data_IF_147850081450
#
_entry.id   IF_147850081450
#
_cell.length_a   1.000
_cell.length_b   1.000
_cell.length_c   1.000
_cell.angle_alpha   90.00
_cell.angle_beta   90.00
_cell.angle_gamma   90.00
#
_symmetry.space_group_name_H-M   'P 1'
#
loop_
_entity.id
_entity.type
_entity.pdbx_description
1 polymer ?
#
# COMPACT_ATOMS: atom_id res chain seq x y z
N UNK A 1 90.43 -32.26 27.04
CA UNK A 1 88.78 -30.92 27.46
C UNK A 1 88.09 -32.61 26.88
N UNK A 2 88.07 -33.34 27.86
CA UNK A 2 87.39 -32.76 29.74
C UNK A 2 86.13 -32.12 29.73
N UNK A 3 84.80 -31.93 29.71
CA UNK A 3 84.09 -33.01 30.59
C UNK A 3 82.93 -32.75 30.73
N UNK A 4 81.36 -34.22 30.26
CA UNK A 4 80.75 -34.51 30.85
C UNK A 4 79.92 -34.21 32.31
N UNK A 5 78.32 -34.27 32.48
CA UNK A 5 77.75 -34.21 32.79
C UNK A 5 76.72 -33.45 33.09
N UNK A 6 75.54 -33.23 33.65
CA UNK A 6 74.52 -34.15 34.09
C UNK A 6 72.88 -33.58 33.77
N UNK A 7 72.24 -34.79 33.81
CA UNK A 7 70.78 -34.66 34.35
C UNK A 7 70.48 -34.65 35.39
N UNK A 8 68.89 -33.49 35.75
CA UNK A 8 68.54 -33.96 36.87
C UNK A 8 66.77 -33.86 36.03
N UNK A 9 66.44 -35.74 36.43
CA UNK A 9 65.24 -35.63 36.64
C UNK A 9 64.54 -34.88 37.69
N UNK A 10 63.02 -34.45 37.54
CA UNK A 10 62.55 -33.85 38.18
C UNK A 10 61.03 -33.85 38.08
N UNK A 11 59.75 -35.11 37.90
CA UNK A 11 58.65 -34.67 38.71
C UNK A 11 57.41 -34.41 37.43
N UNK A 12 57.19 -35.51 37.34
CA UNK A 12 55.81 -35.85 36.07
C UNK A 12 55.00 -35.57 37.51
N UNK A 13 54.09 -34.23 37.68
CA UNK A 13 52.67 -33.78 38.49
C UNK A 13 52.62 -33.04 37.44
N UNK A 14 51.95 -32.49 36.67
CA UNK A 14 50.86 -30.93 36.65
C UNK A 14 50.36 -31.10 34.96
N UNK A 15 49.91 -32.47 34.33
CA UNK A 15 49.59 -32.38 32.82
C UNK A 15 47.92 -32.53 32.84
N UNK A 16 47.62 -33.02 33.83
CA UNK A 16 46.09 -33.57 33.88
C UNK A 16 44.99 -32.53 34.40
N UNK A 17 45.40 -31.34 35.21
CA UNK A 17 44.48 -30.29 35.34
C UNK A 17 44.50 -28.93 34.37
N UNK A 18 44.76 -28.83 33.36
CA UNK A 18 43.80 -28.15 31.89
C UNK A 18 43.01 -28.54 31.01
N UNK A 19 42.69 -30.09 30.84
CA UNK A 19 41.65 -31.09 30.40
C UNK A 19 40.54 -30.84 31.04
N UNK A 20 40.55 -30.73 32.30
CA UNK A 20 39.16 -30.73 33.13
C UNK A 20 38.13 -29.28 33.27
N UNK A 21 38.99 -28.47 32.72
CA UNK A 21 38.51 -27.05 32.78
C UNK A 21 38.04 -26.42 31.68
N UNK A 22 38.27 -27.12 30.62
CA UNK A 22 37.68 -26.87 29.04
C UNK A 22 36.08 -28.06 28.93
N UNK A 23 35.79 -28.75 29.69
CA UNK A 23 34.55 -29.77 30.00
C UNK A 23 33.77 -29.59 30.89
N UNK A 24 34.10 -28.62 31.56
CA UNK A 24 32.57 -27.78 32.65
C UNK A 24 32.85 -26.21 32.06
N UNK A 25 32.90 -25.90 30.86
CA UNK A 25 32.38 -25.36 30.18
C UNK A 25 31.31 -25.49 29.18
N UNK A 26 30.13 -27.25 29.96
CA UNK A 26 29.47 -27.90 29.68
C UNK A 26 28.40 -26.35 29.57
N UNK A 27 28.17 -25.71 28.44
CA UNK A 27 26.81 -24.83 28.04
C UNK A 27 25.88 -25.40 28.75
N UNK A 28 25.10 -24.80 29.43
CA UNK A 28 23.89 -25.04 29.70
C UNK A 28 23.39 -23.66 28.93
N UNK A 29 23.16 -24.22 27.40
CA UNK A 29 22.16 -23.41 26.54
C UNK A 29 20.64 -24.10 28.18
N UNK A 30 20.34 -23.03 28.52
CA UNK A 30 19.33 -22.64 28.87
C UNK A 30 18.51 -22.60 27.35
N UNK A 31 18.45 -23.45 26.97
CA UNK A 31 17.50 -22.89 24.97
C UNK A 31 17.19 -21.92 26.06
N UNK A 32 17.41 -20.50 25.40
CA UNK A 32 16.50 -19.09 25.35
C UNK A 32 15.03 -19.72 24.07
N UNK A 33 14.39 -20.58 24.64
CA UNK A 33 13.43 -21.11 24.22
C UNK A 33 12.49 -19.77 23.50
N UNK A 34 13.08 -19.98 22.10
CA UNK A 34 12.53 -18.75 21.17
C UNK A 34 11.00 -17.84 22.02
N UNK A 35 11.45 -16.69 22.38
CA UNK A 35 9.78 -16.86 23.11
C UNK A 35 8.67 -16.65 22.78
N UNK A 36 8.15 -17.63 23.31
CA UNK A 36 6.62 -17.81 22.29
C UNK A 36 5.83 -16.84 22.08
N UNK A 37 5.96 -16.91 20.43
CA UNK A 37 5.27 -15.87 19.54
C UNK A 37 3.57 -15.42 19.97
N UNK A 38 3.30 -15.56 21.48
CA UNK A 38 1.84 -15.75 21.62
C UNK A 38 1.65 -13.76 21.89
N UNK A 39 0.03 -13.32 20.83
CA UNK A 39 0.11 -12.36 20.80
C UNK A 39 -0.80 -11.91 21.99
N UNK A 40 -0.86 -12.45 22.91
CA UNK A 40 -1.99 -12.54 24.17
C UNK A 40 -0.77 -11.71 25.47
N UNK A 41 0.13 -11.85 24.65
CA UNK A 41 1.24 -11.23 25.43
C UNK A 41 2.14 -10.36 24.85
N UNK A 42 2.32 -8.99 25.98
CA UNK A 42 3.46 -7.89 25.55
C UNK A 42 4.65 -8.47 25.02
N UNK A 43 5.57 -9.87 25.77
CA UNK A 43 6.76 -10.36 25.16
C UNK A 43 6.75 -11.05 23.87
N UNK A 44 5.16 -11.95 24.00
CA UNK A 44 5.15 -12.90 22.83
C UNK A 44 4.81 -11.49 21.71
N UNK A 45 3.77 -10.89 21.74
CA UNK A 45 3.83 -9.70 20.97
C UNK A 45 5.09 -9.00 20.20
N UNK A 46 5.93 -8.43 21.02
CA UNK A 46 7.04 -7.69 21.11
C UNK A 46 7.76 -8.84 19.69
N UNK A 47 8.08 -9.72 19.94
CA UNK A 47 9.08 -11.15 19.82
C UNK A 47 8.94 -11.51 18.48
N UNK A 48 6.73 -11.59 17.98
CA UNK A 48 6.27 -11.05 16.89
C UNK A 48 6.81 -9.97 15.51
N UNK A 49 6.58 -8.82 16.64
CA UNK A 49 6.93 -8.07 15.47
C UNK A 49 8.15 -7.71 15.30
N UNK A 50 9.22 -8.24 16.26
CA UNK A 50 10.80 -8.14 16.13
C UNK A 50 10.86 -9.27 14.07
N UNK A 51 10.36 -10.18 14.45
CA UNK A 51 10.61 -11.63 13.55
C UNK A 51 9.61 -10.82 12.62
N UNK A 52 8.84 -10.34 12.49
CA UNK A 52 8.17 -9.73 11.06
C UNK A 52 8.89 -8.53 10.35
N UNK A 53 9.50 -7.68 11.69
CA UNK A 53 11.07 -6.90 10.80
C UNK A 53 12.44 -7.31 10.46
N UNK A 54 12.39 -8.45 11.11
CA UNK A 54 13.62 -9.39 10.38
C UNK A 54 13.92 -9.21 9.12
N UNK A 55 12.15 -10.40 8.74
CA UNK A 55 11.62 -10.50 7.70
C UNK A 55 11.72 -9.81 6.59
N UNK A 56 10.46 -8.32 6.69
CA UNK A 56 10.96 -7.13 6.14
C UNK A 56 12.27 -6.61 5.62
N UNK A 57 13.49 -6.52 6.91
CA UNK A 57 14.66 -5.86 6.99
C UNK A 57 15.46 -6.81 5.51
N UNK A 58 14.91 -8.01 5.49
CA UNK A 58 16.21 -9.36 4.50
C UNK A 58 15.09 -9.12 3.44
N UNK A 59 14.03 -8.57 2.97
CA UNK A 59 12.53 -8.72 1.96
C UNK A 59 12.36 -9.67 1.64
N UNK A 60 12.09 -10.32 2.78
CA UNK A 60 11.00 -11.84 2.81
C UNK A 60 10.02 -11.54 2.78
N UNK A 61 9.15 -10.71 2.25
CA UNK A 61 7.51 -9.97 2.40
C UNK A 61 6.87 -11.72 2.85
N UNK A 62 7.50 -12.42 2.29
CA UNK A 62 6.30 -13.83 2.60
C UNK A 62 5.70 -14.12 3.90
N UNK A 63 7.35 -14.85 4.36
CA UNK A 63 7.50 -14.97 5.85
C UNK A 63 6.91 -13.93 6.73
N UNK A 64 7.22 -12.53 6.22
CA UNK A 64 6.79 -11.25 6.97
C UNK A 64 4.76 -10.96 7.20
N UNK A 65 4.18 -11.90 5.87
CA UNK A 65 2.91 -11.84 5.90
C UNK A 65 2.68 -12.63 6.33
N UNK A 66 3.04 -14.08 6.37
CA UNK A 66 2.79 -15.81 7.22
C UNK A 66 2.71 -15.56 8.83
N UNK A 67 3.59 -14.86 9.14
CA UNK A 67 3.80 -14.16 10.51
C UNK A 67 2.81 -13.64 11.16
N UNK A 68 2.27 -12.51 10.49
CA UNK A 68 1.30 -11.16 10.77
C UNK A 68 -0.35 -11.62 10.51
N UNK A 69 -0.18 -12.28 9.49
CA UNK A 69 -1.89 -12.43 9.21
C UNK A 69 -2.49 -13.13 10.33
N UNK A 70 -2.26 -14.25 11.18
CA UNK A 70 -3.15 -14.92 11.84
C UNK A 70 -3.14 -13.75 13.11
N UNK A 71 -2.43 -12.92 13.66
CA UNK A 71 -2.56 -11.98 14.60
C UNK A 71 -3.26 -10.74 13.94
N UNK A 72 -3.35 -10.88 12.86
CA UNK A 72 -4.48 -9.18 12.33
C UNK A 72 -5.51 -10.00 12.12
N UNK A 73 -6.19 -11.49 11.97
CA UNK A 73 -7.55 -11.97 11.67
C UNK A 73 -8.05 -12.33 13.24
N UNK A 74 -6.82 -12.01 14.42
CA UNK A 74 -7.51 -12.36 15.12
C UNK A 74 -7.96 -11.07 16.07
N UNK A 75 -9.32 -10.97 16.76
CA UNK A 75 -9.99 -9.54 17.54
C UNK A 75 -9.44 -9.44 18.49
N UNK A 76 -8.54 -10.40 19.31
CA UNK A 76 -7.94 -9.67 20.58
C UNK A 76 -6.51 -9.31 20.84
N UNK A 77 -5.96 -9.81 19.54
CA UNK A 77 -4.47 -9.42 19.13
C UNK A 77 -4.26 -8.41 18.61
N UNK A 78 -5.06 -7.93 18.18
CA UNK A 78 -5.24 -6.56 16.69
C UNK A 78 -5.13 -4.99 17.03
N UNK A 79 -4.04 -4.55 17.19
CA UNK A 79 -4.00 -3.20 17.37
C UNK A 79 -3.20 -2.28 15.99
N UNK A 80 -2.52 -0.94 16.38
CA UNK A 80 -2.36 -0.30 15.57
C UNK A 80 -1.07 -0.43 15.18
N UNK A 81 -0.04 -1.19 15.68
CA UNK A 81 1.06 -1.77 15.41
C UNK A 81 1.15 -3.08 14.55
N UNK A 82 0.41 -3.88 15.19
CA UNK A 82 -0.46 -5.41 14.17
C UNK A 82 -0.82 -4.34 12.75
N UNK A 83 -1.34 -3.79 12.65
CA UNK A 83 -2.12 -3.20 11.30
C UNK A 83 -0.83 -2.49 10.43
N UNK A 84 -0.24 -1.87 11.34
CA UNK A 84 1.28 -1.08 10.58
C UNK A 84 1.91 -1.67 9.87
N UNK A 85 2.44 -3.34 10.87
CA UNK A 85 3.42 -4.72 10.67
C UNK A 85 2.97 -5.13 9.45
N UNK A 86 1.48 -5.30 9.22
CA UNK A 86 0.54 -6.14 7.89
C UNK A 86 0.95 -5.11 6.94
N UNK A 87 0.62 -3.92 6.81
CA UNK A 87 0.66 -3.32 5.80
C UNK A 87 1.99 -3.21 5.25
N UNK A 88 3.07 -3.04 6.13
CA UNK A 88 4.27 -3.14 5.77
C UNK A 88 4.84 -4.45 4.85
N UNK A 89 4.10 -5.19 6.17
CA UNK A 89 4.14 -6.85 4.78
C UNK A 89 3.78 -6.96 3.52
N UNK A 90 2.59 -6.30 3.33
CA UNK A 90 1.76 -5.86 2.00
C UNK A 90 2.68 -4.88 1.07
N UNK A 91 2.76 -4.14 1.24
CA UNK A 91 3.41 -3.06 0.89
C UNK A 91 4.74 -3.54 0.39
N UNK A 92 5.54 -4.50 1.16
CA UNK A 92 6.88 -5.68 0.52
C UNK A 92 6.48 -6.29 -0.33
N UNK A 93 5.43 -7.26 -0.49
CA UNK A 93 4.72 -7.64 -1.55
C UNK A 93 4.22 -7.39 -2.62
N UNK A 94 4.37 -5.84 -2.22
CA UNK A 94 3.79 -4.71 -3.68
C UNK A 94 4.98 -3.97 -4.29
N UNK A 95 6.28 -4.86 -3.56
CA UNK A 95 7.51 -3.96 -4.14
C UNK A 95 7.43 -2.35 -3.85
N UNK A 96 7.18 -1.97 -2.31
CA UNK A 96 7.06 -0.67 -2.03
C UNK A 96 8.50 -0.89 -1.41
N UNK A 97 9.67 -0.12 -1.22
CA UNK A 97 10.41 -0.09 -0.49
C UNK A 97 10.60 1.47 0.02
N UNK A 98 10.15 2.31 1.34
CA UNK A 98 10.20 3.41 1.69
C UNK A 98 11.67 4.48 1.56
N UNK A 99 12.29 3.84 1.67
CA UNK A 99 13.81 4.57 1.63
C UNK A 99 13.88 4.57 0.29
N UNK A 100 14.18 3.53 -0.58
CA UNK A 100 14.42 3.63 -2.00
C UNK A 100 13.25 4.37 -2.83
N UNK A 101 12.42 4.71 -2.35
CA UNK A 101 11.18 5.25 -2.77
C UNK A 101 11.18 7.01 -2.68
N UNK A 102 11.55 7.13 -1.75
CA UNK A 102 12.11 8.72 -1.17
C UNK A 102 12.70 8.74 -2.03
N UNK A 103 14.02 8.14 -2.15
CA UNK A 103 15.15 8.46 -3.23
C UNK A 103 14.86 8.32 -4.69
N UNK A 104 14.40 7.69 -4.91
CA UNK A 104 13.57 7.62 -6.40
C UNK A 104 12.31 8.56 -6.67
N UNK A 105 11.48 9.01 -5.54
CA UNK A 105 10.35 10.25 -5.80
C UNK A 105 11.20 11.84 -6.04
N UNK A 106 12.69 11.62 -5.70
CA UNK A 106 13.04 12.86 -5.53
C UNK A 106 13.99 13.01 -6.95
N UNK A 107 13.82 11.94 -7.74
CA UNK A 107 14.62 11.93 -9.34
C UNK A 107 13.74 12.46 -10.11
N UNK A 108 11.91 11.71 -10.02
CA UNK A 108 11.18 11.88 -11.12
C UNK A 108 10.18 13.23 -10.58
N UNK A 109 10.24 14.21 -11.59
CA UNK A 109 8.95 15.39 -11.87
C UNK A 109 7.59 14.80 -11.39
N UNK A 110 6.89 14.61 -10.49
CA UNK A 110 5.69 14.39 -9.85
C UNK A 110 5.00 15.94 -10.17
N UNK A 111 4.73 16.28 -11.31
CA UNK A 111 3.81 17.76 -11.48
C UNK A 111 3.92 17.51 -12.93
N UNK A 112 2.99 18.12 -13.69
CA UNK A 112 2.49 18.23 -14.96
C UNK A 112 1.82 16.79 -15.52
N UNK A 113 2.34 16.45 -16.99
CA UNK A 113 1.98 15.80 -17.63
C UNK A 113 2.51 14.53 -17.57
N UNK A 114 3.83 14.85 -16.41
CA UNK A 114 4.80 13.23 -16.21
C UNK A 114 4.43 13.05 -15.21
N UNK A 115 3.41 12.86 -13.81
CA UNK A 115 2.89 12.24 -13.11
C UNK A 115 2.71 11.36 -13.47
N UNK A 116 1.80 10.28 -13.96
CA UNK A 116 1.15 9.23 -14.34
C UNK A 116 2.01 8.17 -15.15
N UNK A 117 2.92 9.01 -15.71
CA UNK A 117 4.07 8.17 -16.41
C UNK A 117 5.51 7.82 -15.48
N UNK A 118 5.94 8.66 -14.65
CA UNK A 118 6.60 9.03 -13.23
C UNK A 118 5.82 7.26 -12.45
N UNK A 119 4.57 7.77 -12.27
CA UNK A 119 3.96 5.91 -11.16
C UNK A 119 3.81 5.08 -11.90
N UNK A 120 3.80 4.68 -12.99
CA UNK A 120 4.11 3.73 -14.11
C UNK A 120 5.75 3.36 -14.48
N UNK A 121 6.42 4.49 -14.34
CA UNK A 121 8.07 3.76 -14.07
C UNK A 121 8.57 3.30 -12.69
N UNK A 122 8.33 4.66 -11.34
CA UNK A 122 8.25 3.49 -10.30
C UNK A 122 7.66 2.40 -9.89
N UNK A 123 6.62 1.70 -10.30
CA UNK A 123 5.96 0.59 -10.32
C UNK A 123 5.22 -0.15 -11.30
N UNK A 124 6.37 -0.65 -11.89
CA UNK A 124 6.37 -1.71 -12.99
C UNK A 124 5.24 -3.20 -12.33
N UNK A 125 4.46 -3.27 -13.11
CA UNK A 125 3.61 -4.43 -13.00
C UNK A 125 3.25 -5.52 -14.10
N UNK A 126 3.64 -6.81 -14.25
CA UNK A 126 2.53 -7.21 -15.00
C UNK A 126 1.41 -8.49 -14.50
N UNK A 127 0.70 -8.68 -15.24
CA UNK A 127 -0.89 -9.48 -14.65
C UNK A 127 -0.42 -10.56 -14.02
N UNK A 128 0.54 -11.22 -14.13
CA UNK A 128 0.71 -12.73 -13.46
C UNK A 128 1.26 -12.15 -12.16
N UNK A 129 1.54 -10.53 -11.64
CA UNK A 129 2.28 -10.51 -9.92
C UNK A 129 0.96 -10.52 -9.25
N UNK A 130 1.73 -10.28 -8.23
CA UNK A 130 0.71 -10.23 -6.54
C UNK A 130 0.86 -8.68 -6.49
N UNK A 131 1.57 -7.98 -7.21
CA UNK A 131 1.33 -6.49 -6.76
C UNK A 131 0.02 -5.51 -6.36
N UNK A 132 -0.52 -5.95 -7.28
CA UNK A 132 -1.88 -5.25 -6.94
C UNK A 132 -2.52 -5.60 -5.55
N UNK A 133 -2.98 -7.07 -5.51
CA UNK A 133 -3.65 -7.64 -4.37
C UNK A 133 -2.87 -7.17 -3.38
N UNK A 134 -1.55 -7.47 -3.02
CA UNK A 134 -0.78 -6.61 -1.87
C UNK A 134 -0.78 -5.24 -1.28
N UNK A 135 -0.79 -4.71 -2.90
CA UNK A 135 -0.80 -2.88 -2.45
C UNK A 135 -2.50 -2.87 -2.02
N UNK A 136 -3.49 -3.35 -2.53
CA UNK A 136 -4.96 -3.51 -2.01
C UNK A 136 -5.22 -3.60 -0.41
N UNK A 137 -4.30 -4.98 0.36
CA UNK A 137 -4.88 -5.82 1.19
C UNK A 137 -3.91 -4.47 2.24
N UNK A 138 -2.84 -4.22 1.72
CA UNK A 138 -1.81 -3.07 2.38
C UNK A 138 -2.93 -1.76 2.77
N UNK A 139 -3.56 -0.93 2.06
CA UNK A 139 -4.52 -0.10 1.91
C UNK A 139 -5.76 -0.43 2.83
N UNK A 140 -6.30 -1.71 3.07
CA UNK A 140 -7.57 -2.19 3.61
C UNK A 140 -6.82 -2.35 5.30
N UNK A 141 -5.63 -2.65 5.74
CA UNK A 141 -4.50 -2.42 6.95
C UNK A 141 -4.82 -1.34 7.70
N UNK A 142 -4.22 -0.41 6.29
CA UNK A 142 -4.18 1.13 6.60
C UNK A 142 -5.52 2.13 6.98
N UNK A 143 -6.43 1.77 6.19
CA UNK A 143 -7.63 2.00 6.57
C UNK A 143 -8.33 1.72 7.86
N UNK A 144 -7.87 0.55 8.79
CA UNK A 144 -8.54 0.17 10.29
C UNK A 144 -7.41 0.67 10.89
N UNK A 145 -6.47 1.64 10.38
CA UNK A 145 -5.83 2.75 11.85
C UNK A 145 -6.23 4.20 11.94
N UNK A 146 -7.03 3.98 13.04
CA UNK A 146 -8.15 5.09 13.44
C UNK A 146 -7.11 6.18 14.20
N UNK A 147 -7.78 7.42 13.94
CA UNK A 147 -7.49 8.71 14.82
C UNK A 147 -8.18 8.88 15.73
N UNK A 148 -7.12 9.33 17.33
CA UNK A 148 -7.74 9.24 18.35
C UNK A 148 -8.92 10.01 18.74
N UNK A 149 -10.06 9.39 19.11
CA UNK A 149 -11.77 9.72 18.81
C UNK A 149 -12.79 9.43 17.72
N UNK A 150 -11.98 9.16 16.55
CA UNK A 150 -12.95 8.86 15.38
C UNK A 150 -13.56 7.91 15.47
N UNK A 151 -14.72 8.05 15.29
CA UNK A 151 -15.94 7.21 15.32
C UNK A 151 -17.09 7.51 13.99
N UNK A 152 -16.46 6.24 13.14
CA UNK A 152 -17.24 5.77 11.83
C UNK A 152 -18.76 5.15 12.05
N UNK A 153 -19.70 6.11 10.79
CA UNK A 153 -20.97 5.40 11.13
C UNK A 153 -20.71 4.17 9.83
N UNK A 154 -21.75 3.17 9.97
CA UNK A 154 -21.77 2.02 8.83
C UNK A 154 -21.43 2.08 7.66
N UNK A 155 -21.92 3.54 7.15
CA UNK A 155 -21.63 3.66 5.27
C UNK A 155 -19.97 4.01 5.58
N UNK A 156 -19.24 4.52 6.33
CA UNK A 156 -18.04 5.46 6.44
C UNK A 156 -17.37 3.74 6.65
N UNK A 157 -17.54 2.80 6.69
CA UNK A 157 -16.79 1.28 7.37
C UNK A 157 -16.22 0.90 5.79
N UNK A 158 -15.29 0.42 5.80
CA UNK A 158 -14.53 -1.08 5.22
C UNK A 158 -14.51 -2.44 6.03
N UNK A 159 -14.61 -3.11 5.28
CA UNK A 159 -14.63 -4.53 5.68
C UNK A 159 -15.45 -4.58 7.60
N UNK A 160 -16.45 -3.92 7.28
CA UNK A 160 -17.25 -3.80 8.50
C UNK A 160 -17.33 -5.08 9.57
N UNK A 161 -17.88 -6.41 8.45
CA UNK A 161 -17.94 -7.56 9.26
C UNK A 161 -16.37 -8.65 10.03
N UNK A 162 -15.25 -7.51 9.17
CA UNK A 162 -14.09 -8.62 9.85
C UNK A 162 -13.48 -7.88 11.16
N UNK A 163 -12.20 -8.76 11.71
CA UNK A 163 -11.51 -8.02 12.73
C UNK A 163 -11.06 -6.57 12.97
N UNK A 164 -11.06 -5.71 11.94
CA UNK A 164 -10.26 -4.84 11.55
C UNK A 164 -11.05 -4.16 10.52
N UNK A 165 -12.41 -3.31 11.37
CA UNK A 165 -13.38 -2.47 10.54
C UNK A 165 -12.34 -1.35 9.87
N UNK A 166 -11.93 -0.72 8.87
CA UNK A 166 -11.44 0.36 8.10
C UNK A 166 -12.41 1.51 8.04
N UNK A 167 -12.09 3.08 7.81
CA UNK A 167 -12.63 4.00 7.85
C UNK A 167 -12.36 4.81 6.41
N UNK A 168 -13.13 5.12 5.62
CA UNK A 168 -13.12 5.86 4.24
C UNK A 168 -12.75 6.89 4.03
N UNK A 169 -12.96 8.03 5.26
CA UNK A 169 -12.85 8.66 5.49
C UNK A 169 -11.14 9.52 5.56
N UNK A 170 -10.66 9.75 5.07
CA UNK A 170 -9.02 10.17 5.48
C UNK A 170 -9.14 11.21 6.77
N UNK A 171 -9.81 11.60 7.03
CA UNK A 171 -9.68 12.61 8.66
C UNK A 171 -10.11 11.94 9.26
N UNK A 172 -10.49 10.64 9.20
CA UNK A 172 -10.84 9.92 10.73
C UNK A 172 -9.75 8.28 10.77
N UNK A 173 -8.50 8.52 9.72
CA UNK A 173 -7.32 7.57 9.33
C UNK A 173 -6.37 8.60 10.56
N UNK A 174 -5.71 7.51 11.04
CA UNK A 174 -4.23 8.04 11.37
C UNK A 174 -3.17 8.90 10.70
N UNK A 175 -2.76 9.81 11.25
CA UNK A 175 -1.44 10.29 10.44
C UNK A 175 -0.45 9.51 9.27
N UNK A 176 -0.30 8.27 10.05
CA UNK A 176 0.74 7.04 9.58
C UNK A 176 -0.04 6.42 8.38
N UNK A 177 -1.17 6.02 9.03
CA UNK A 177 -1.89 5.75 8.22
C UNK A 177 -2.56 6.64 6.68
N UNK A 178 -3.05 7.72 6.88
CA UNK A 178 -2.79 8.80 5.28
C UNK A 178 -1.22 9.02 4.60
N UNK A 179 0.06 8.81 5.26
CA UNK A 179 1.17 9.12 4.88
C UNK A 179 1.13 8.22 4.27
N UNK A 180 1.47 6.73 4.59
CA UNK A 180 1.64 5.47 4.37
C UNK A 180 0.58 4.97 2.65
N UNK A 181 -0.73 5.67 3.06
CA UNK A 181 -1.45 5.26 2.14
C UNK A 181 -0.93 6.19 0.74
N UNK A 182 -0.59 7.28 0.94
CA UNK A 182 0.03 7.81 -0.19
C UNK A 182 0.89 7.00 -0.90
N UNK A 183 2.07 6.43 -0.61
CA UNK A 183 2.70 6.06 -1.09
C UNK A 183 2.25 4.19 -1.42
N UNK A 184 1.25 3.52 -1.04
CA UNK A 184 0.40 2.71 -1.67
C UNK A 184 -0.50 2.37 -2.80
N UNK A 185 -1.41 4.04 -2.57
CA UNK A 185 -1.89 4.24 -3.65
C UNK A 185 -1.32 4.79 -4.98
N UNK A 186 -0.10 5.07 -4.77
CA UNK A 186 0.99 5.23 -5.80
C UNK A 186 1.42 4.27 -6.43
N UNK A 187 1.82 3.29 -5.41
CA UNK A 187 2.08 2.42 -6.07
C UNK A 187 1.26 1.52 -7.09
N UNK A 188 -0.28 1.30 -6.17
CA UNK A 188 -1.37 0.70 -7.06
C UNK A 188 -1.32 1.21 -8.24
N UNK A 189 -1.45 2.42 -8.63
CA UNK A 189 -2.27 3.29 -9.54
C UNK A 189 -0.85 2.74 -10.94
N UNK A 190 0.53 3.25 -10.19
CA UNK A 190 1.29 2.64 -11.42
C UNK A 190 1.44 1.45 -11.62
N UNK A 191 1.25 0.11 -10.60
CA UNK A 191 0.40 -1.04 -11.05
C UNK A 191 -0.79 -1.35 -12.33
N UNK A 192 -1.29 -0.78 -11.95
CA UNK A 192 -2.76 -0.37 -12.50
C UNK A 192 -2.13 -0.31 -14.14
N UNK A 193 -1.43 0.76 -14.30
CA UNK A 193 -1.35 1.80 -15.63
C UNK A 193 -0.19 0.88 -15.89
N UNK A 194 0.76 0.09 -15.65
CA UNK A 194 1.65 -0.71 -16.32
C UNK A 194 0.51 -2.26 -16.79
N UNK A 195 -0.42 -2.70 -16.32
CA UNK A 195 -1.13 -3.92 -16.67
C UNK A 195 -2.29 -3.52 -17.66
N UNK A 196 -2.56 -1.70 -17.55
CA UNK A 196 -3.97 -2.05 -18.86
C UNK A 196 -3.65 -1.14 -19.09
N UNK A 197 -2.70 -0.17 -19.46
CA UNK A 197 -1.93 1.13 -19.73
C UNK A 197 -0.94 0.49 -21.12
N UNK A 198 -0.67 -0.43 -21.19
CA UNK A 198 0.26 -1.10 -21.94
C UNK A 198 1.18 0.39 -22.36
N UNK A 199 2.02 0.59 -21.23
CA UNK A 199 3.05 1.99 -21.60
C UNK A 199 4.72 1.84 -22.63
N UNK A 200 4.55 2.88 -22.99
CA UNK A 200 5.65 2.81 -23.62
C UNK A 200 7.24 2.68 -22.81
N UNK A 201 8.04 1.71 -23.11
CA UNK A 201 9.10 1.78 -22.22
C UNK A 201 10.18 2.70 -22.27
N UNK A 202 10.08 3.44 -22.93
CA UNK A 202 11.25 4.73 -22.91
C UNK A 202 10.23 5.69 -22.66
N UNK A 203 8.65 6.06 -22.39
CA UNK A 203 8.60 7.89 -22.02
C UNK A 203 7.66 7.08 -20.80
N UNK A 204 7.08 5.73 -20.35
CA UNK A 204 6.36 5.69 -19.60
C UNK A 204 4.84 5.92 -19.78
N UNK A 205 4.75 6.56 -20.85
CA UNK A 205 3.58 7.29 -21.81
C UNK A 205 2.72 6.16 -21.93
N UNK A 206 1.51 5.78 -21.19
CA UNK A 206 0.15 4.97 -21.66
C UNK A 206 0.18 4.96 -23.33
N UNK A 207 -0.01 3.91 -23.81
CA UNK A 207 -0.61 3.74 -25.23
C UNK A 207 -1.65 3.66 -25.79
N UNK A 208 -2.61 3.27 -24.13
CA UNK A 208 -3.97 2.57 -24.84
C UNK A 208 -4.83 2.93 -23.58
N UNK A 209 -6.33 3.57 -23.59
CA UNK A 209 -6.90 3.97 -22.33
C UNK A 209 -7.16 2.67 -21.55
N UNK A 210 -7.05 3.02 -20.00
CA UNK A 210 -6.84 2.07 -19.10
C UNK A 210 -8.03 1.17 -19.36
N UNK A 211 -7.97 -0.37 -19.22
CA UNK A 211 -8.99 -1.40 -19.73
C UNK A 211 -9.38 -1.87 -20.98
N UNK A 212 -8.97 -0.50 -22.16
CA UNK A 212 -9.21 -1.00 -23.58
C UNK A 212 -9.08 -2.28 -23.94
N UNK A 213 -9.52 -2.88 -24.33
CA UNK A 213 -9.08 -4.14 -25.14
C UNK A 213 -7.91 -3.70 -26.86
N UNK A 214 -8.09 -2.63 -27.44
CA UNK A 214 -7.89 -2.02 -28.07
C UNK A 214 -7.45 -0.50 -27.84
N UNK A 215 -6.09 -0.22 -29.20
CA UNK A 215 -4.83 1.06 -28.92
C UNK A 215 -6.15 2.31 -29.49
N UNK A 216 -7.27 2.24 -29.84
CA UNK A 216 -8.44 3.27 -30.11
C UNK A 216 -8.64 4.16 -29.16
N UNK A 217 -8.42 5.30 -29.87
CA UNK A 217 -9.23 6.65 -28.87
C UNK A 217 -10.52 6.15 -28.58
N UNK A 218 -10.82 5.72 -29.77
CA UNK A 218 -12.82 5.22 -29.49
C UNK A 218 -13.27 4.20 -28.56
N UNK A 219 -12.06 3.12 -28.29
CA UNK A 219 -12.01 2.81 -27.23
C UNK A 219 -11.98 3.24 -25.46
N UNK A 220 -12.90 3.80 -25.18
CA UNK A 220 -12.97 4.24 -23.64
C UNK A 220 -12.46 3.66 -22.38
N UNK A 221 -12.12 2.08 -22.35
CA UNK A 221 -11.57 1.31 -21.46
C UNK A 221 -12.44 1.51 -19.99
N UNK A 222 -12.10 1.45 -19.42
CA UNK A 222 -12.89 1.66 -17.98
C UNK A 222 -13.66 3.35 -18.36
N UNK A 223 -13.55 4.00 -18.71
CA UNK A 223 -14.39 5.04 -19.16
C UNK A 223 -15.82 5.08 -19.45
N UNK A 224 -15.98 3.82 -19.70
CA UNK A 224 -16.95 2.97 -19.76
C UNK A 224 -17.73 2.19 -18.99
N UNK A 225 -19.00 1.97 -18.17
CA UNK A 225 -19.12 1.43 -16.53
C UNK A 225 -19.76 0.02 -17.51
N UNK A 226 -19.55 -0.25 -18.61
CA UNK A 226 -19.82 -1.95 -19.53
C UNK A 226 -18.39 -2.20 -19.56
N UNK A 227 -17.31 -1.63 -19.26
CA UNK A 227 -16.10 -2.15 -18.63
C UNK A 227 -14.82 -2.13 -17.71
N UNK A 228 -15.85 -1.46 -16.81
CA UNK A 228 -15.64 -1.70 -15.36
C UNK A 228 -15.90 -2.91 -14.64
N UNK A 229 -14.44 -3.16 -14.43
CA UNK A 229 -14.14 -4.80 -13.30
C UNK A 229 -13.37 -4.14 -11.90
N UNK A 230 -13.52 -5.12 -11.23
CA UNK A 230 -12.84 -4.80 -9.55
C UNK A 230 -11.77 -3.99 -9.86
N UNK A 231 -10.82 -4.50 -10.54
CA UNK A 231 -9.37 -3.88 -11.23
C UNK A 231 -9.54 -2.06 -11.11
N UNK A 232 -10.55 -1.89 -12.09
CA UNK A 232 -11.13 -0.66 -12.46
C UNK A 232 -11.59 0.19 -11.08
N UNK A 233 -12.41 -0.29 -10.67
CA UNK A 233 -13.25 0.14 -9.01
C UNK A 233 -11.61 0.41 -7.72
N UNK A 234 -11.11 -0.60 -7.84
CA UNK A 234 -9.75 -0.56 -7.03
C UNK A 234 -8.63 0.91 -7.66
N UNK A 235 -8.32 0.72 -9.03
CA UNK A 235 -8.06 2.06 -9.42
C UNK A 235 -8.33 2.92 -9.51
N UNK A 236 -9.79 3.43 -9.45
CA UNK A 236 -10.62 4.59 -9.18
C UNK A 236 -10.21 4.60 -7.41
N UNK A 237 -10.54 3.65 -6.72
CA UNK A 237 -10.40 3.86 -5.43
C UNK A 237 -8.95 4.10 -4.85
N UNK A 238 -7.78 4.17 -5.15
CA UNK A 238 -6.74 4.56 -5.36
C UNK A 238 -5.95 5.94 -5.66
N UNK A 239 -6.84 6.10 -6.67
CA UNK A 239 -6.58 7.98 -7.00
C UNK A 239 -6.93 8.79 -5.76
N UNK A 240 -8.75 8.10 -5.83
CA UNK A 240 -8.99 9.05 -4.70
C UNK A 240 -8.26 8.65 -2.74
N UNK A 241 -8.27 7.67 -2.63
CA UNK A 241 -7.12 7.58 -1.51
C UNK A 241 -5.90 8.32 -1.95
N UNK A 242 -5.02 8.50 -2.81
CA UNK A 242 -4.10 9.40 -3.10
C UNK A 242 -4.24 10.75 -2.15
N UNK A 243 -5.29 11.47 -3.42
CA UNK A 243 -5.56 12.43 -3.28
C UNK A 243 -6.47 13.29 -1.59
N UNK A 244 -7.28 12.28 -1.43
CA UNK A 244 -7.58 12.26 0.26
C UNK A 244 -6.87 12.47 1.23
N UNK A 245 -5.48 11.31 0.78
CA UNK A 245 -4.26 11.28 1.74
C UNK A 245 -3.32 12.31 1.75
N UNK A 246 -3.29 12.87 0.62
CA UNK A 246 -2.60 14.17 0.38
C UNK A 246 -2.97 15.66 1.26
N UNK A 247 -4.30 15.77 0.83
CA UNK A 247 -5.49 16.55 1.90
C UNK A 247 -4.91 16.72 2.88
N UNK A 248 -5.54 15.53 3.81
CA UNK A 248 -4.92 15.24 5.21
C UNK A 248 -3.84 15.51 5.41
N UNK A 249 -2.59 14.65 5.17
CA UNK A 249 -1.36 14.68 5.13
C UNK A 249 -0.80 16.63 5.20
N UNK A 250 -1.32 17.35 3.83
CA UNK A 250 -0.93 18.92 4.17
C UNK A 250 -1.95 20.21 5.23
N UNK A 251 -2.65 19.10 5.65
CA UNK A 251 -3.02 20.46 7.08
C UNK A 251 -2.38 20.25 8.34
N UNK A 252 -1.28 19.11 7.98
CA UNK A 252 -0.49 18.34 9.41
C UNK A 252 1.04 18.73 8.97
N UNK A 253 1.06 19.14 7.88
CA UNK A 253 2.54 19.20 7.49
C UNK A 253 3.17 20.87 7.58
N UNK A 254 3.97 21.71 7.91
CA UNK A 254 4.02 22.98 7.68
C UNK A 254 5.08 23.72 6.79
N UNK A 255 5.27 24.82 6.48
CA UNK A 255 5.93 25.57 5.89
C UNK A 255 5.57 24.79 4.21
N UNK A 256 6.62 25.27 3.34
CA UNK A 256 6.66 25.02 1.84
C UNK A 256 6.05 23.68 1.31
N UNK A 257 6.30 22.62 2.27
CA UNK A 257 5.88 21.30 1.84
C UNK A 257 4.30 20.73 1.73
N UNK A 258 4.02 21.58 3.06
CA UNK A 258 3.04 21.57 3.15
C UNK A 258 1.42 22.19 2.39
N UNK A 259 2.10 23.92 2.38
CA UNK A 259 1.74 24.63 0.74
C UNK A 259 1.76 23.80 -0.29
N UNK A 260 2.58 23.10 -0.49
CA UNK A 260 3.08 22.25 -1.90
C UNK A 260 1.84 21.41 -2.41
N UNK A 261 1.63 20.29 -1.34
CA UNK A 261 0.92 19.22 -1.09
C UNK A 261 -0.28 19.83 -1.25
N UNK A 262 -0.73 20.87 -0.15
CA UNK A 262 -2.24 21.25 -0.20
C UNK A 262 -2.92 21.85 -2.14
N UNK A 263 -1.40 22.36 -2.53
CA UNK A 263 -2.02 23.41 -4.17
C UNK A 263 -2.10 22.43 -5.20
N UNK A 264 -1.31 20.86 -4.89
CA UNK A 264 -1.22 19.87 -5.43
C UNK A 264 -2.99 19.00 -5.54
N UNK A 265 -2.98 18.70 -4.09
CA UNK A 265 -4.52 18.23 -3.21
C UNK A 265 -5.75 18.99 -4.28
N UNK A 266 -5.73 20.17 -3.73
CA UNK A 266 -6.99 21.19 -4.40
C UNK A 266 -6.81 21.32 -6.14
N UNK A 267 -6.20 20.99 -6.98
CA UNK A 267 -6.06 20.99 -8.27
C UNK A 267 -6.52 19.45 -8.52
N UNK A 268 -6.18 18.74 -7.93
CA UNK A 268 -6.65 17.32 -8.14
C UNK A 268 -7.70 16.66 -7.74
N UNK A 269 -8.25 17.13 -6.76
CA UNK A 269 -9.52 16.98 -5.82
C UNK A 269 -10.47 17.57 -6.50
N UNK A 270 -10.37 18.52 -7.07
CA UNK A 270 -11.65 19.52 -7.98
C UNK A 270 -12.39 18.62 -9.08
N UNK A 271 -10.71 18.34 -10.11
CA UNK A 271 -10.75 17.86 -11.01
C UNK A 271 -11.41 16.19 -11.36
N UNK A 272 -11.03 15.73 -9.82
CA UNK A 272 -11.39 14.03 -9.97
C UNK A 272 -13.09 14.72 -9.02
N UNK A 273 -13.21 15.08 -8.25
CA UNK A 273 -14.33 15.36 -7.95
C UNK A 273 -15.42 15.79 -9.00
N UNK A 274 -15.40 16.46 -9.88
CA UNK A 274 -16.22 16.36 -11.04
C UNK A 274 -16.32 15.73 -11.88
N UNK A 275 -15.59 14.78 -12.21
CA UNK A 275 -15.50 13.83 -13.69
C UNK A 275 -16.32 12.69 -12.64
N UNK A 276 -15.79 12.50 -11.33
CA UNK A 276 -16.29 11.47 -10.14
C UNK A 276 -18.05 11.68 -10.13
N UNK A 277 -18.55 13.15 -10.03
CA UNK A 277 -20.00 13.78 -9.67
C UNK A 277 -20.69 13.08 -11.26
N UNK A 278 -19.97 13.74 -12.15
CA UNK A 278 -20.58 13.48 -13.55
C UNK A 278 -20.68 12.06 -14.32
N UNK A 279 -19.99 11.19 -13.85
CA UNK A 279 -19.49 9.50 -14.04
C UNK A 279 -21.24 8.78 -13.23
N UNK A 280 -21.10 9.85 -11.77
CA UNK A 280 -21.80 9.03 -11.37
C UNK A 280 -23.04 9.51 -11.64
N UNK A 281 -23.69 10.83 -12.12
CA UNK A 281 -24.83 11.30 -12.37
C UNK A 281 -24.89 11.02 -14.23
N UNK A 282 -24.11 10.04 -14.87
CA UNK A 282 -24.46 9.89 -16.13
C UNK A 282 -23.93 10.64 -17.31
N UNK A 283 -23.41 11.94 -16.70
CA UNK A 283 -22.94 12.73 -17.56
C UNK A 283 -21.49 13.38 -17.72
N UNK A 284 -21.01 12.13 -17.84
CA UNK A 284 -19.60 12.54 -18.86
C UNK A 284 -19.13 13.68 -20.12
N UNK A 285 -18.91 14.72 -20.34
CA UNK A 285 -18.43 15.41 -20.90
C UNK A 285 -18.28 14.62 -22.37
N UNK A 286 -18.72 15.25 -23.49
CA UNK A 286 -18.16 14.80 -24.86
C UNK A 286 -18.65 14.07 -25.98
N UNK A 287 -20.15 13.20 -24.90
CA UNK A 287 -21.20 11.92 -25.88
C UNK A 287 -19.97 10.81 -25.85
N UNK A 288 -18.85 10.59 -25.40
CA UNK A 288 -18.35 10.00 -24.72
C UNK A 288 -18.65 8.86 -23.51
N UNK A 289 -19.45 8.20 -23.38
CA UNK A 289 -20.33 7.17 -22.77
C UNK A 289 -19.42 6.70 -21.33
N UNK A 290 -19.73 7.83 -20.42
CA UNK A 290 -20.58 7.19 -19.36
C UNK A 290 -22.18 6.66 -19.37
N UNK A 291 -22.37 7.44 -20.66
CA UNK A 291 -23.75 6.77 -21.21
C UNK A 291 -24.10 6.05 -21.23
N UNK A 292 -24.09 4.81 -20.66
CA UNK A 292 -24.69 3.79 -20.56
C UNK A 292 -24.80 3.88 -18.74
N UNK A 293 -24.52 4.89 -17.73
CA UNK A 293 -25.06 5.02 -16.65
C UNK A 293 -26.74 5.48 -16.32
N UNK A 294 -27.65 4.95 -15.82
CA UNK A 294 -29.08 5.05 -16.04
C UNK A 294 -29.90 5.99 -14.44
N UNK A 295 -28.54 6.43 -13.89
CA UNK A 295 -28.98 6.35 -12.55
C UNK A 295 -30.08 7.45 -12.01
N UNK A 296 -31.25 6.99 -11.81
CA UNK A 296 -32.35 7.96 -11.91
C UNK A 296 -32.51 8.61 -10.84
N UNK A 297 -31.99 9.68 -10.63
CA UNK A 297 -31.36 10.26 -9.62
C UNK A 297 -30.87 10.15 -7.94
N UNK A 298 -30.34 10.75 -7.03
CA UNK A 298 -29.45 10.42 -5.99
C UNK A 298 -27.89 10.79 -5.86
N UNK A 299 -27.28 11.09 -7.18
CA UNK A 299 -25.73 11.66 -7.16
C UNK A 299 -25.43 12.62 -7.27
N UNK A 300 -25.50 13.41 -5.46
CA UNK A 300 -24.92 14.50 -5.41
C UNK A 300 -23.24 14.86 -6.10
N UNK A 301 -23.10 14.27 -5.23
CA UNK A 301 -21.32 14.05 -5.20
C UNK A 301 -20.45 12.69 -5.03
N UNK A 302 -19.45 12.79 -5.39
CA UNK A 302 -18.44 11.80 -6.11
C UNK A 302 -18.73 11.07 -4.23
N UNK A 303 -19.54 9.45 -4.31
CA UNK A 303 -19.87 8.76 -3.77
C UNK A 303 -18.97 7.97 -2.61
N UNK A 304 -19.05 8.01 -1.56
CA UNK A 304 -18.26 7.84 -0.33
C UNK A 304 -17.84 6.33 -0.59
N UNK A 305 -18.38 5.56 -0.94
CA UNK A 305 -19.27 4.25 -0.87
C UNK A 305 -17.85 3.73 -2.36
N UNK A 306 -17.36 4.66 -3.12
CA UNK A 306 -16.08 4.35 -4.17
C UNK A 306 -14.24 4.35 -3.60
N UNK A 307 -15.09 4.96 -1.94
CA UNK A 307 -13.69 4.40 -1.47
C UNK A 307 -13.59 2.91 -0.80
N UNK A 308 -14.46 2.35 -1.03
CA UNK A 308 -14.47 0.81 -0.99
C UNK A 308 -14.91 0.13 -1.71
N UNK A 309 -13.44 -0.47 -2.56
CA UNK A 309 -13.76 -1.03 -4.48
C UNK A 309 -14.83 -2.11 -3.97
N UNK A 310 -15.19 -2.78 -3.07
CA UNK A 310 -15.88 -3.76 -2.71
C UNK A 310 -17.59 -3.60 -2.83
N UNK A 311 -17.62 -2.38 -3.08
CA UNK A 311 -19.33 -1.70 -3.52
C UNK A 311 -19.27 -1.19 -4.67
N UNK A 312 -18.43 -1.71 -5.42
CA UNK A 312 -18.60 -1.16 -6.96
C UNK A 312 -18.96 -2.51 -7.66
N UNK A 313 -19.64 -2.17 -8.60
CA UNK A 313 -20.43 -3.09 -9.27
C UNK A 313 -20.34 -3.25 -10.88
N UNK A 314 -20.57 -3.46 -11.98
CA UNK A 314 -20.74 -3.23 -13.01
C UNK A 314 -21.91 -2.78 -13.62
N UNK A 315 -23.21 -2.44 -12.54
CA UNK A 315 -24.15 -2.28 -12.77
C UNK A 315 -24.40 -0.25 -13.31
N UNK A 316 -24.89 -0.75 -14.53
CA UNK A 316 -25.83 0.99 -15.24
C UNK A 316 -26.24 2.01 -13.82
N UNK A 317 -26.89 1.02 -13.35
CA UNK A 317 -27.57 1.91 -12.32
C UNK A 317 -26.84 1.76 -10.83
N UNK A 318 -25.84 1.66 -10.51
CA UNK A 318 -24.74 1.38 -9.63
C UNK A 318 -24.30 3.13 -9.71
N UNK A 319 -24.51 3.90 -8.51
CA UNK A 319 -23.65 5.05 -8.28
C UNK A 319 -22.15 5.17 -8.62
N UNK A 320 -21.38 3.85 -7.33
CA UNK A 320 -19.98 3.53 -6.84
C UNK A 320 -19.70 3.19 -8.41
N UNK A 321 -20.16 2.29 -9.57
CA UNK A 321 -19.53 1.73 -10.56
C UNK A 321 -19.25 3.17 -11.59
N UNK A 322 -20.42 3.68 -11.36
CA UNK A 322 -20.64 4.97 -12.44
C UNK A 322 -19.18 5.79 -12.20
N UNK A 323 -19.49 6.10 -10.80
CA UNK A 323 -18.37 7.01 -10.44
C UNK A 323 -17.32 6.80 -10.39
N UNK A 324 -16.88 5.40 -10.80
CA UNK A 324 -15.12 4.81 -10.84
C UNK A 324 -15.27 5.04 -12.49
N UNK A 325 -16.26 4.91 -13.13
CA UNK A 325 -15.91 5.05 -14.71
C UNK A 325 -15.34 6.61 -14.81
N UNK A 326 -16.27 7.40 -13.95
CA UNK A 326 -16.10 9.14 -14.03
C UNK A 326 -14.43 9.02 -13.68
N UNK A 327 -14.01 8.42 -12.54
CA UNK A 327 -12.19 8.86 -12.11
C UNK A 327 -11.84 7.97 -13.45
N UNK A 328 -11.77 7.14 -13.95
CA UNK A 328 -11.25 6.57 -15.01
C UNK A 328 -11.42 7.45 -16.24
N UNK A 329 -12.15 8.08 -16.72
CA UNK A 329 -12.47 8.81 -17.84
C UNK A 329 -11.46 10.67 -17.98
N UNK A 330 -11.24 10.53 -16.61
CA UNK A 330 -10.47 11.76 -16.02
C UNK A 330 -8.68 11.32 -16.38
N UNK A 331 -8.32 10.17 -15.53
CA UNK A 331 -7.17 9.94 -15.95
C UNK A 331 -6.66 9.47 -17.37
N UNK A 332 -7.85 8.90 -18.36
CA UNK A 332 -7.62 8.67 -19.63
C UNK A 332 -7.96 9.73 -20.63
N UNK A 333 -8.26 11.10 -20.18
CA UNK A 333 -8.79 11.98 -20.83
C UNK A 333 -7.78 13.30 -20.79
N UNK A 334 -6.97 12.79 -19.34
CA UNK A 334 -6.41 14.31 -19.07
C UNK A 334 -4.94 13.92 -19.17
N UNK A 335 -4.54 14.50 -19.88
CA UNK A 335 -2.58 14.81 -21.35
C UNK A 335 -2.01 15.66 -19.83
N UNK A 336 -2.50 15.71 -18.99
CA UNK A 336 -2.04 16.67 -18.04
C UNK A 336 -1.53 16.14 -16.78
N UNK A 337 -1.68 15.08 -16.57
CA UNK A 337 -1.02 13.99 -15.78
C UNK A 337 -1.41 14.33 -14.39
N UNK A 338 -0.91 15.50 -13.63
CA UNK A 338 -1.06 16.45 -12.83
C UNK A 338 -1.48 17.96 -13.40
N UNK A 339 -2.21 18.82 -13.27
CA UNK A 339 -2.52 20.18 -13.50
C UNK A 339 -1.24 20.96 -12.85
N UNK A 340 -0.55 21.93 -13.16
CA UNK A 340 0.82 22.16 -13.47
C UNK A 340 1.74 22.56 -12.08
#
# INVERSE_FOLDING_TARGET
MACSAAVPARTAVAVLASLALCLTLSVTLFGCGAPKMDCHTQDGKAALLDAVQNALTSQDCTTAIDLIEPVYLDKECTNDEVRIARASSYACAANINFFKLIGDITKVNLNGKVFWPAMTQLFPSVPTDSRVAAGELSLDALFALKAVGAIATPLQQVNASSANPGYLLASQRSVDSNLYGIFISMSLIGAFQNRYGNPDLTTYAKQRNLGAASASAADLGWGDIMKITPDACSYATSVLTLVDSINEVSQQVSGKIGTSLSQVSAAFSAGLNFYCDLGCKGLLPGGTVASSCTIAAGCATCPLGLRNRSLCTTSKTDPVGCAAAGVAAFVNGNPLGWVP
#
